data_IF_206749336521
#
_entry.id   IF_206749336521
#
_cell.length_a   1.000
_cell.length_b   1.000
_cell.length_c   1.000
_cell.angle_alpha   90.00
_cell.angle_beta   90.00
_cell.angle_gamma   90.00
#
_symmetry.space_group_name_H-M   'P 1'
#
loop_
_entity.id
_entity.type
_entity.pdbx_description
1 polymer ?
#
# COMPACT_ATOMS: atom_id res chain seq x y z
N UNK A 1 59.66 27.24 37.78
CA UNK A 1 58.19 26.38 37.93
C UNK A 1 57.71 26.78 36.33
N UNK A 2 58.61 25.94 35.24
CA UNK A 2 58.27 25.99 34.17
C UNK A 2 58.80 25.25 33.27
N UNK A 3 58.44 23.76 33.46
CA UNK A 3 58.61 22.62 32.51
C UNK A 3 57.91 21.61 33.60
N UNK A 4 56.79 21.10 32.28
CA UNK A 4 56.15 20.08 32.34
C UNK A 4 54.70 19.79 31.97
N UNK A 5 55.11 19.83 30.30
CA UNK A 5 53.86 19.35 29.55
C UNK A 5 54.25 18.92 28.03
N UNK A 6 54.93 18.24 28.05
CA UNK A 6 55.47 17.54 26.54
C UNK A 6 54.03 16.57 26.31
N UNK A 7 53.04 17.00 25.10
CA UNK A 7 52.18 15.89 24.79
C UNK A 7 52.78 14.90 24.21
N UNK A 8 52.49 13.25 24.55
CA UNK A 8 52.90 12.86 24.04
C UNK A 8 52.70 12.00 22.56
N UNK A 9 53.56 11.63 21.99
CA UNK A 9 53.66 11.69 20.42
C UNK A 9 52.93 10.61 20.52
N UNK A 10 51.57 9.83 20.43
CA UNK A 10 51.93 8.44 20.42
C UNK A 10 50.28 8.46 20.05
N UNK A 11 49.20 9.13 20.39
CA UNK A 11 48.05 9.35 20.30
C UNK A 11 47.84 10.23 18.58
N UNK A 12 48.79 10.92 18.43
CA UNK A 12 48.68 11.84 16.94
C UNK A 12 49.42 10.95 16.18
N UNK A 13 49.85 9.47 15.99
CA UNK A 13 50.12 8.64 15.35
C UNK A 13 48.88 7.75 15.12
N UNK A 14 48.63 7.24 15.94
CA UNK A 14 47.20 6.12 15.86
C UNK A 14 45.91 6.77 14.89
N UNK A 15 45.81 8.28 15.64
CA UNK A 15 44.80 9.34 14.74
C UNK A 15 45.12 9.54 13.36
N UNK A 16 46.75 9.74 13.05
CA UNK A 16 46.83 9.82 11.77
C UNK A 16 46.92 8.34 10.99
N UNK A 17 47.33 7.08 11.70
CA UNK A 17 47.14 5.55 11.04
C UNK A 17 46.22 5.67 10.74
N UNK A 18 44.87 5.93 11.88
CA UNK A 18 43.34 5.54 11.38
C UNK A 18 42.67 6.82 9.96
N UNK A 19 42.93 8.17 10.56
CA UNK A 19 42.73 8.19 8.64
C UNK A 19 43.60 8.25 7.76
N UNK A 20 44.19 7.51 7.96
CA UNK A 20 44.76 7.26 6.64
C UNK A 20 44.48 5.94 5.88
N UNK A 21 43.97 5.12 7.42
CA UNK A 21 43.11 3.48 6.86
C UNK A 21 41.79 3.95 6.25
N UNK A 22 41.11 4.64 6.94
CA UNK A 22 39.46 5.52 6.08
C UNK A 22 40.16 6.33 4.96
N UNK A 23 41.00 6.83 4.63
CA UNK A 23 40.86 7.76 3.32
C UNK A 23 41.23 6.64 2.33
N UNK A 24 42.36 5.35 2.72
CA UNK A 24 42.82 4.05 1.56
C UNK A 24 41.14 3.69 1.32
N UNK A 25 40.53 3.23 2.43
CA UNK A 25 39.29 2.55 2.42
C UNK A 25 38.45 3.37 1.71
N UNK A 26 38.14 4.42 2.12
CA UNK A 26 37.19 5.57 1.27
C UNK A 26 37.80 5.04 -0.38
N UNK A 27 39.04 5.50 -0.60
CA UNK A 27 39.35 5.60 -2.22
C UNK A 27 39.48 4.47 -2.58
N UNK A 28 39.31 2.97 -2.03
CA UNK A 28 39.69 1.79 -2.75
C UNK A 28 38.16 2.00 -2.66
N UNK A 29 36.98 2.15 -2.01
CA UNK A 29 35.90 1.63 -2.48
C UNK A 29 34.94 2.72 -3.36
N UNK A 30 35.80 3.90 -3.84
CA UNK A 30 36.00 4.89 -4.52
C UNK A 30 35.71 4.48 -6.32
N UNK A 31 37.14 3.78 -6.00
CA UNK A 31 37.92 2.93 -7.27
C UNK A 31 37.02 1.40 -7.51
N UNK A 32 37.01 1.08 -6.63
CA UNK A 32 36.21 -0.42 -6.94
C UNK A 32 34.71 -0.17 -7.31
N UNK A 33 33.84 0.95 -6.86
CA UNK A 33 32.20 0.77 -7.62
C UNK A 33 32.10 0.70 -9.17
N UNK A 34 33.01 1.57 -9.98
CA UNK A 34 32.65 1.82 -11.25
C UNK A 34 32.98 0.11 -11.76
N UNK A 35 34.53 -0.42 -11.08
CA UNK A 35 34.65 -1.58 -11.94
C UNK A 35 33.80 -2.73 -11.46
N UNK A 36 33.21 -3.04 -10.10
CA UNK A 36 31.88 -3.56 -9.75
C UNK A 36 30.76 -3.61 -10.71
N UNK A 37 30.66 -2.04 -11.29
CA UNK A 37 29.43 -1.75 -11.78
C UNK A 37 29.45 -2.51 -13.08
N UNK A 38 30.98 -1.94 -14.01
CA UNK A 38 30.86 -2.45 -15.33
C UNK A 38 31.16 -3.96 -15.07
N UNK A 39 31.47 -4.48 -14.37
CA UNK A 39 32.06 -6.12 -14.21
C UNK A 39 31.18 -7.12 -14.06
N UNK A 40 29.62 -6.43 -13.28
CA UNK A 40 28.87 -7.11 -12.59
C UNK A 40 27.42 -7.13 -13.46
N UNK A 41 27.46 -6.45 -14.34
CA UNK A 41 26.47 -6.47 -15.48
C UNK A 41 25.29 -7.69 -15.71
N UNK A 42 25.41 -8.61 -15.49
CA UNK A 42 24.34 -9.44 -15.15
C UNK A 42 23.25 -9.63 -13.49
N UNK A 43 23.91 -9.01 -12.68
CA UNK A 43 23.36 -9.08 -11.54
C UNK A 43 22.39 -7.45 -11.47
N UNK A 44 22.15 -6.96 -12.69
CA UNK A 44 21.33 -5.49 -12.30
C UNK A 44 19.93 -6.01 -11.79
N UNK A 45 19.80 -5.37 -10.64
CA UNK A 45 18.46 -5.27 -9.61
C UNK A 45 17.21 -5.07 -10.37
N UNK A 46 15.76 -5.62 -9.76
CA UNK A 46 14.82 -5.37 -10.85
C UNK A 46 14.22 -4.15 -10.11
N UNK A 47 15.15 -3.08 -9.47
CA UNK A 47 15.28 -1.74 -9.79
C UNK A 47 15.40 -1.20 -11.32
N UNK A 48 13.70 -0.83 -11.80
CA UNK A 48 13.99 -0.11 -13.20
C UNK A 48 14.11 1.29 -12.72
N UNK A 49 15.20 2.15 -12.04
CA UNK A 49 15.16 3.21 -12.21
C UNK A 49 16.17 3.50 -13.83
N UNK A 50 15.53 3.95 -14.72
CA UNK A 50 16.37 4.25 -15.95
C UNK A 50 17.59 5.35 -15.18
N UNK A 51 18.57 4.72 -16.50
CA UNK A 51 19.71 6.20 -16.98
C UNK A 51 19.44 7.00 -17.15
N UNK A 52 19.79 8.46 -16.08
CA UNK A 52 18.79 10.33 -16.46
C UNK A 52 20.11 10.36 -17.93
N UNK A 53 19.32 11.01 -18.61
CA UNK A 53 19.32 11.40 -20.02
C UNK A 53 19.89 12.66 -20.06
N UNK A 54 20.83 13.56 -20.54
CA UNK A 54 21.12 14.90 -20.83
C UNK A 54 20.10 15.17 -21.07
N UNK A 55 18.65 14.77 -21.84
CA UNK A 55 17.40 15.41 -22.53
C UNK A 55 16.62 15.57 -20.93
N UNK A 56 16.90 15.17 -20.00
CA UNK A 56 16.18 15.15 -18.57
C UNK A 56 16.57 16.49 -17.74
N UNK A 57 16.36 17.91 -18.80
CA UNK A 57 16.69 18.78 -17.73
C UNK A 57 18.18 19.47 -18.27
N UNK A 58 18.90 19.07 -18.85
CA UNK A 58 19.73 19.56 -19.59
C UNK A 58 21.32 20.04 -18.46
N UNK A 59 21.63 21.15 -19.20
CA UNK A 59 22.48 22.61 -18.70
C UNK A 59 22.09 22.84 -17.23
N UNK A 60 20.75 23.10 -17.07
CA UNK A 60 19.82 23.82 -15.99
C UNK A 60 20.05 22.86 -14.67
N UNK A 61 19.61 21.54 -15.26
CA UNK A 61 20.15 20.46 -13.98
C UNK A 61 20.93 20.11 -13.59
N UNK A 62 22.18 20.54 -14.20
CA UNK A 62 23.72 20.03 -14.49
C UNK A 62 23.68 21.35 -13.08
N UNK A 63 23.80 22.45 -13.27
CA UNK A 63 23.89 23.45 -12.82
C UNK A 63 23.38 23.49 -11.24
N UNK A 64 21.64 22.97 -11.01
CA UNK A 64 21.39 22.84 -10.01
C UNK A 64 21.52 22.16 -8.91
N UNK A 65 22.40 20.64 -9.46
CA UNK A 65 23.26 19.02 -8.92
C UNK A 65 22.17 18.58 -9.42
N UNK A 66 20.72 18.84 -9.60
CA UNK A 66 19.56 17.59 -9.84
C UNK A 66 20.33 16.74 -11.23
N UNK A 67 20.83 17.06 -12.04
CA UNK A 67 21.14 15.82 -12.45
C UNK A 67 22.28 14.55 -11.89
N UNK A 68 23.09 15.51 -10.95
CA UNK A 68 24.07 14.59 -10.05
C UNK A 68 23.22 13.45 -9.35
N UNK A 69 22.16 14.08 -8.70
CA UNK A 69 21.36 13.39 -7.82
C UNK A 69 20.22 12.21 -8.09
N UNK A 70 20.11 12.44 -10.05
CA UNK A 70 19.62 11.24 -10.19
C UNK A 70 20.30 10.07 -10.83
N UNK A 71 21.45 10.98 -11.12
CA UNK A 71 22.58 9.54 -11.57
C UNK A 71 23.21 9.08 -9.84
N UNK A 72 23.47 9.41 -9.02
CA UNK A 72 23.27 8.64 -7.81
C UNK A 72 22.29 7.86 -7.38
N UNK A 73 21.20 8.35 -7.15
CA UNK A 73 20.25 7.83 -7.24
C UNK A 73 20.15 6.61 -8.42
N UNK A 74 20.34 6.63 -9.57
CA UNK A 74 20.56 5.33 -10.64
C UNK A 74 21.18 4.49 -10.09
N UNK A 75 22.59 5.11 -9.80
CA UNK A 75 23.49 4.49 -9.19
C UNK A 75 23.41 3.20 -8.38
N UNK A 76 22.95 4.14 -7.11
CA UNK A 76 22.33 3.92 -5.95
C UNK A 76 21.56 2.43 -5.85
N UNK A 77 20.64 2.42 -6.91
CA UNK A 77 19.19 1.39 -6.96
C UNK A 77 19.62 0.62 -7.83
N UNK A 78 20.25 0.87 -9.02
CA UNK A 78 20.54 -0.35 -10.38
C UNK A 78 21.88 -1.07 -9.71
N UNK A 79 22.70 -0.84 -8.14
CA UNK A 79 23.92 -1.38 -8.07
C UNK A 79 23.58 -2.52 -7.46
N UNK A 80 23.67 -4.04 -7.28
CA UNK A 80 23.44 -4.99 -6.52
C UNK A 80 24.41 -5.21 -4.90
N UNK A 81 25.30 -4.25 -5.09
CA UNK A 81 26.26 -4.20 -3.76
C UNK A 81 25.55 -3.42 -2.82
N UNK A 82 24.94 -2.24 -3.29
CA UNK A 82 24.41 -1.44 -2.75
C UNK A 82 23.16 -1.73 -2.27
N UNK A 83 22.45 -2.52 -2.94
CA UNK A 83 21.13 -3.45 -2.47
C UNK A 83 21.46 -4.81 -1.26
N UNK A 84 22.77 -5.11 -1.53
CA UNK A 84 22.60 -6.21 -0.75
C UNK A 84 23.41 -5.39 0.98
N UNK A 85 24.54 -4.48 0.48
CA UNK A 85 24.91 -3.49 1.64
C UNK A 85 23.56 -2.95 2.73
N UNK A 86 23.04 -2.22 1.90
CA UNK A 86 21.61 -1.74 2.43
C UNK A 86 21.01 -2.77 3.41
N UNK A 87 20.35 -3.58 2.12
CA UNK A 87 20.03 -4.93 2.99
C UNK A 87 20.40 -4.71 4.57
N UNK A 88 21.91 -5.68 4.50
CA UNK A 88 22.61 -6.09 5.67
C UNK A 88 22.67 -5.29 6.72
N UNK A 89 22.32 -3.64 6.51
CA UNK A 89 22.39 -2.69 7.34
C UNK A 89 21.11 -2.60 7.86
N UNK A 90 20.04 -2.63 7.46
CA UNK A 90 18.89 -2.38 7.96
C UNK A 90 18.22 -3.64 8.62
N UNK A 91 18.20 -4.77 8.06
CA UNK A 91 18.28 -6.10 9.81
C UNK A 91 19.13 -5.96 10.24
N UNK A 92 20.56 -5.21 10.43
CA UNK A 92 21.47 -5.44 11.72
C UNK A 92 20.61 -3.91 12.71
N UNK A 93 19.95 -2.71 11.67
CA UNK A 93 19.43 -1.60 12.76
C UNK A 93 18.25 -2.42 13.18
N UNK A 94 17.44 -3.08 11.98
CA UNK A 94 16.35 -3.59 12.58
C UNK A 94 16.29 -4.61 13.92
N UNK A 95 16.92 -4.94 14.05
CA UNK A 95 17.69 -5.96 15.53
C UNK A 95 18.11 -5.33 16.42
N UNK A 96 18.75 -4.51 16.29
CA UNK A 96 19.49 -3.44 17.40
C UNK A 96 18.19 -2.60 17.70
N UNK A 97 16.96 -2.02 17.51
CA UNK A 97 15.65 -1.77 17.43
C UNK A 97 16.18 -0.41 17.37
N UNK A 98 16.96 -0.11 16.20
CA UNK A 98 18.03 1.10 15.68
C UNK A 98 16.69 1.76 14.18
N UNK A 99 16.27 0.69 13.16
CA UNK A 99 15.71 1.22 12.75
C UNK A 99 14.62 2.24 12.38
N UNK A 100 14.53 3.05 11.59
CA UNK A 100 14.07 3.54 11.49
C UNK A 100 13.41 3.67 9.47
N UNK A 101 12.36 3.35 9.40
CA UNK A 101 11.97 3.65 7.83
C UNK A 101 11.67 4.88 7.52
N UNK A 102 12.25 4.88 6.64
CA UNK A 102 11.53 6.03 5.89
C UNK A 102 9.80 6.36 5.62
N UNK A 103 9.40 5.20 5.36
CA UNK A 103 7.83 5.18 4.72
C UNK A 103 7.09 3.83 6.12
N UNK A 104 8.10 3.01 6.81
CA UNK A 104 7.57 2.55 8.13
C UNK A 104 7.58 2.53 9.24
N UNK A 105 6.34 2.48 10.31
CA UNK A 105 6.18 3.05 11.54
C UNK A 105 6.50 1.76 12.29
N UNK A 106 7.52 1.52 13.22
CA UNK A 106 7.65 0.25 14.23
C UNK A 106 6.97 0.32 15.40
N UNK A 107 5.72 -0.33 15.25
CA UNK A 107 4.87 0.03 16.03
C UNK A 107 5.19 -1.23 17.67
N UNK A 108 4.46 -1.09 18.66
CA UNK A 108 4.31 -2.37 19.91
C UNK A 108 3.82 -3.80 19.36
N UNK A 109 4.73 -4.81 19.98
CA UNK A 109 4.28 -6.09 20.18
C UNK A 109 4.35 -6.44 18.40
N UNK A 110 5.59 -6.19 17.48
CA UNK A 110 5.64 -6.87 16.23
C UNK A 110 4.68 -6.20 15.70
N UNK A 111 3.96 -4.92 15.54
CA UNK A 111 2.86 -4.69 14.48
C UNK A 111 3.89 -3.16 13.97
N UNK A 112 3.42 -2.84 12.72
CA UNK A 112 3.85 -2.05 11.83
C UNK A 112 3.18 -1.49 11.28
N UNK A 113 3.41 0.27 10.87
CA UNK A 113 2.07 0.98 10.21
C UNK A 113 2.89 1.59 8.99
N UNK A 114 2.08 2.07 8.21
CA UNK A 114 2.83 2.78 6.98
C UNK A 114 2.44 4.23 7.51
N UNK A 115 4.08 5.17 7.59
CA UNK A 115 3.75 6.34 8.00
C UNK A 115 2.51 7.50 7.85
N UNK A 116 1.98 7.39 6.55
CA UNK A 116 1.06 8.17 6.03
C UNK A 116 -0.20 7.62 6.40
N UNK A 117 -0.71 6.43 7.06
CA UNK A 117 -1.32 5.87 7.74
C UNK A 117 -1.93 6.82 10.03
N UNK A 118 -0.44 7.53 10.10
CA UNK A 118 0.25 7.96 11.33
C UNK A 118 0.56 9.15 11.12
N UNK A 119 0.24 9.90 10.11
CA UNK A 119 0.95 11.25 10.14
C UNK A 119 -0.44 12.24 9.49
N UNK A 120 -0.64 13.18 9.62
CA UNK A 120 -1.31 13.93 8.60
C UNK A 120 -0.98 14.51 7.73
N UNK A 121 -1.10 13.77 6.64
CA UNK A 121 -0.79 14.61 5.22
C UNK A 121 -1.42 16.59 5.03
N UNK A 122 -0.26 17.20 5.28
CA UNK A 122 -0.70 19.04 5.38
C UNK A 122 -1.53 19.65 3.98
N UNK A 123 -1.31 18.73 3.12
CA UNK A 123 -1.76 19.00 1.95
C UNK A 123 -3.62 18.54 1.75
N UNK A 124 -4.15 17.97 2.92
CA UNK A 124 -5.39 17.75 2.56
C UNK A 124 -5.93 18.88 2.58
N UNK A 125 -6.08 19.61 3.55
CA UNK A 125 -6.89 21.02 3.09
C UNK A 125 -6.67 21.85 1.76
N UNK A 126 -5.48 21.85 1.55
CA UNK A 126 -5.08 22.71 0.42
C UNK A 126 -5.94 22.12 -0.69
N UNK A 127 -6.08 20.84 -0.76
CA UNK A 127 -6.73 20.08 -1.91
C UNK A 127 -7.70 19.69 -1.74
N UNK A 128 -8.68 20.44 -1.18
CA UNK A 128 -10.19 19.91 -0.53
C UNK A 128 -11.12 20.12 -1.97
N UNK A 129 -10.86 21.76 -2.87
CA UNK A 129 -11.60 22.28 -3.52
C UNK A 129 -11.24 21.49 -4.90
N UNK A 130 -10.05 21.15 -5.04
CA UNK A 130 -10.10 20.16 -6.86
C UNK A 130 -10.98 18.66 -6.36
N UNK A 131 -9.91 18.28 -4.88
CA UNK A 131 -10.62 16.64 -4.80
C UNK A 131 -12.38 16.85 -4.98
N UNK A 132 -13.24 17.98 -4.58
CA UNK A 132 -14.27 18.06 -4.61
C UNK A 132 -15.03 18.14 -5.87
N UNK A 133 -14.04 18.44 -6.41
CA UNK A 133 -14.61 19.29 -7.92
C UNK A 133 -14.54 17.74 -8.91
N UNK A 134 -13.44 17.40 -8.67
CA UNK A 134 -13.28 15.81 -9.08
C UNK A 134 -14.36 14.45 -8.83
N UNK A 135 -14.83 14.93 -7.29
CA UNK A 135 -16.02 13.91 -6.77
C UNK A 135 -16.94 14.49 -7.59
N UNK A 136 -17.53 15.69 -7.68
CA UNK A 136 -18.83 16.07 -8.17
C UNK A 136 -18.95 15.79 -10.20
N UNK A 137 -17.29 15.86 -10.64
CA UNK A 137 -17.26 15.17 -11.83
C UNK A 137 -17.96 13.52 -11.87
N UNK A 138 -17.27 12.79 -11.11
CA UNK A 138 -17.42 11.71 -11.00
C UNK A 138 -18.72 11.04 -10.65
N UNK A 139 -19.57 11.80 -9.85
CA UNK A 139 -20.58 11.92 -9.34
C UNK A 139 -21.80 11.63 -10.85
N UNK A 140 -21.79 13.24 -10.77
CA UNK A 140 -22.36 13.27 -12.76
C UNK A 140 -21.96 12.07 -13.79
N UNK A 141 -20.88 11.53 -13.77
CA UNK A 141 -20.68 11.15 -14.79
C UNK A 141 -21.07 9.21 -14.74
N UNK A 142 -21.80 8.87 -13.24
CA UNK A 142 -21.89 7.75 -12.50
C UNK A 142 -23.65 7.86 -12.87
N UNK A 143 -24.38 9.43 -12.81
CA UNK A 143 -25.77 9.22 -13.02
C UNK A 143 -25.68 9.38 -14.45
N UNK A 144 -24.90 9.57 -15.48
CA UNK A 144 -25.10 9.72 -17.10
C UNK A 144 -24.85 8.85 -17.28
N UNK A 145 -24.45 8.11 -16.91
CA UNK A 145 -24.29 6.16 -17.37
C UNK A 145 -25.40 5.48 -16.43
N UNK A 146 -26.10 6.22 -15.14
CA UNK A 146 -27.32 5.63 -14.96
C UNK A 146 -27.12 4.47 -13.52
N UNK A 147 -26.03 4.71 -12.98
CA UNK A 147 -25.31 3.31 -12.49
C UNK A 147 -25.92 3.54 -10.73
N UNK A 148 -25.85 2.35 -10.12
CA UNK A 148 -25.72 2.80 -8.58
C UNK A 148 -24.54 2.68 -8.16
N UNK A 149 -23.68 3.52 -7.51
CA UNK A 149 -22.46 3.94 -6.89
C UNK A 149 -22.82 3.57 -5.46
N UNK A 150 -22.24 2.11 -4.87
CA UNK A 150 -21.66 2.27 -2.78
C UNK A 150 -20.65 2.78 -2.76
N UNK A 151 -20.03 3.88 -2.03
CA UNK A 151 -18.69 3.62 -1.77
C UNK A 151 -18.52 3.14 0.02
N UNK A 152 -17.21 2.29 -0.04
CA UNK A 152 -17.04 1.73 0.98
C UNK A 152 -15.73 1.95 1.88
N UNK A 153 -16.16 2.85 2.39
CA UNK A 153 -14.59 3.64 3.37
C UNK A 153 -14.45 2.89 4.17
N UNK A 154 -12.98 2.06 3.49
CA UNK A 154 -11.84 1.42 4.62
C UNK A 154 -10.97 2.02 5.42
N UNK A 155 -11.15 2.22 6.70
CA UNK A 155 -10.33 2.39 7.58
C UNK A 155 -9.13 2.33 7.63
N UNK A 156 -7.97 3.28 7.83
CA UNK A 156 -6.68 2.89 8.10
C UNK A 156 -6.51 1.76 9.38
N UNK A 157 -5.57 0.97 9.06
CA UNK A 157 -4.93 -0.36 10.68
C UNK A 157 -4.81 0.55 11.39
N UNK A 158 -3.92 2.19 11.54
CA UNK A 158 -4.07 3.03 12.61
C UNK A 158 -5.18 3.09 13.51
N UNK A 159 -6.29 3.03 12.40
CA UNK A 159 -7.64 3.51 13.27
C UNK A 159 -8.20 2.42 13.69
N UNK A 160 -7.86 1.22 13.50
CA UNK A 160 -8.52 0.01 13.75
C UNK A 160 -7.58 -0.21 15.03
N UNK A 161 -6.26 0.09 15.15
CA UNK A 161 -5.45 -0.70 16.21
C UNK A 161 -4.59 0.39 16.98
N UNK A 162 -4.66 1.31 17.11
CA UNK A 162 -4.48 2.49 17.84
C UNK A 162 -3.47 1.90 18.91
N UNK A 163 -3.54 0.94 19.80
CA UNK A 163 -3.34 0.58 20.94
C UNK A 163 -1.98 -0.18 20.69
N UNK A 164 -1.51 -0.48 19.34
CA UNK A 164 0.22 -0.76 18.62
C UNK A 164 0.91 0.36 18.40
N UNK A 165 0.46 1.34 18.08
CA UNK A 165 1.51 1.99 17.38
C UNK A 165 2.37 2.81 18.86
N UNK A 166 3.26 3.56 18.39
CA UNK A 166 4.64 3.76 19.19
C UNK A 166 3.69 4.58 20.68
N UNK A 167 2.97 5.64 20.31
CA UNK A 167 2.05 6.29 21.08
C UNK A 167 1.36 5.82 22.24
N UNK A 168 0.76 4.46 21.40
CA UNK A 168 -0.35 3.58 22.57
C UNK A 168 -1.70 4.25 21.87
N UNK A 169 -1.57 5.24 21.05
CA UNK A 169 -2.95 6.26 20.42
C UNK A 169 -2.55 6.95 19.04
N UNK A 170 -3.74 7.03 18.49
CA UNK A 170 -3.94 8.17 17.05
C UNK A 170 -3.45 9.54 17.67
N UNK A 171 -2.89 9.89 16.69
CA UNK A 171 -2.27 11.55 16.72
C UNK A 171 -3.77 12.39 16.56
N UNK A 172 -3.87 13.28 17.00
CA UNK A 172 -4.63 13.97 17.22
C UNK A 172 -5.54 14.63 16.14
N UNK A 173 -5.15 14.96 14.90
CA UNK A 173 -5.47 15.30 13.69
C UNK A 173 -6.10 14.16 12.70
N UNK A 174 -5.81 12.37 12.87
CA UNK A 174 -6.54 11.60 12.53
C UNK A 174 -7.50 11.35 13.25
N UNK A 175 -7.81 11.76 14.58
CA UNK A 175 -9.39 11.33 15.67
C UNK A 175 -10.63 11.35 14.29
N UNK A 176 -10.99 10.63 14.11
CA UNK A 176 -12.02 11.05 13.47
C UNK A 176 -12.15 11.34 12.11
N UNK A 177 -10.80 10.68 11.13
CA UNK A 177 -10.83 11.19 9.40
C UNK A 177 -11.86 10.75 9.09
N UNK A 178 -11.74 9.09 9.38
CA UNK A 178 -12.91 8.03 8.69
C UNK A 178 -14.38 9.04 8.57
N UNK A 179 -14.44 9.45 9.60
CA UNK A 179 -15.72 9.97 9.63
C UNK A 179 -16.43 11.07 9.19
N UNK A 180 -15.42 12.05 9.47
CA UNK A 180 -15.41 13.28 8.30
C UNK A 180 -15.02 12.84 6.89
N UNK A 181 -14.83 11.91 6.34
CA UNK A 181 -14.26 11.75 4.56
C UNK A 181 -15.67 10.81 4.61
N UNK A 182 -16.64 10.10 5.49
CA UNK A 182 -17.97 9.68 4.93
C UNK A 182 -18.76 10.62 4.70
N UNK A 183 -18.48 11.86 5.67
CA UNK A 183 -19.76 13.17 5.88
C UNK A 183 -19.46 13.99 4.48
N UNK A 184 -18.05 14.16 4.20
CA UNK A 184 -18.27 14.73 2.77
C UNK A 184 -18.50 13.88 1.80
N UNK A 185 -18.41 12.82 1.34
CA UNK A 185 -18.77 12.01 0.00
C UNK A 185 -20.26 12.25 0.32
N UNK A 186 -20.82 12.18 1.85
CA UNK A 186 -22.31 12.14 1.50
C UNK A 186 -23.44 13.58 1.13
N UNK A 187 -22.21 14.31 1.61
CA UNK A 187 -22.38 16.14 1.37
C UNK A 187 -22.43 15.76 -0.53
N UNK A 188 -21.44 15.40 -0.85
CA UNK A 188 -21.27 15.45 -2.41
C UNK A 188 -22.47 14.55 -2.99
N UNK A 189 -23.27 13.79 -2.80
CA UNK A 189 -24.17 12.85 -2.88
C UNK A 189 -24.00 11.51 -3.45
N UNK A 190 -23.16 11.08 -3.10
CA UNK A 190 -22.38 9.25 -3.09
C UNK A 190 -23.65 8.69 -1.94
N UNK A 191 -23.57 7.34 -2.15
CA UNK A 191 -24.24 6.35 -1.23
C UNK A 191 -22.87 6.10 -0.42
N UNK A 192 -22.23 6.18 0.54
CA UNK A 192 -21.10 6.06 1.13
C UNK A 192 -21.31 5.39 2.73
N UNK A 193 -20.71 3.86 3.02
CA UNK A 193 -20.72 2.99 4.36
C UNK A 193 -19.04 3.51 4.71
N UNK A 194 -18.98 3.51 6.11
CA UNK A 194 -17.72 2.90 6.68
C UNK A 194 -17.69 1.81 6.89
N UNK A 195 -16.26 0.99 7.55
CA UNK A 195 -15.79 0.43 7.82
C UNK A 195 -15.71 0.21 9.28
N UNK A 196 -14.86 0.97 10.04
CA UNK A 196 -14.74 1.65 10.91
C UNK A 196 -15.47 0.97 12.45
N UNK A 197 -16.68 1.20 12.53
CA UNK A 197 -17.29 0.97 14.07
C UNK A 197 -18.11 -0.56 13.24
N UNK A 198 -18.11 -1.14 12.35
CA UNK A 198 -18.53 -2.69 12.42
C UNK A 198 -16.84 -3.36 12.72
N UNK A 199 -16.03 -2.79 12.13
CA UNK A 199 -14.77 -3.44 12.52
C UNK A 199 -14.11 -3.51 13.72
N UNK A 200 -14.22 -2.39 14.63
CA UNK A 200 -14.21 -1.86 15.84
C UNK A 200 -14.96 -2.80 16.85
N UNK A 201 -16.43 -3.43 16.84
CA UNK A 201 -17.30 -3.99 16.95
C UNK A 201 -16.78 -5.24 16.68
N UNK A 202 -16.46 -6.01 15.76
CA UNK A 202 -15.87 -7.15 15.54
C UNK A 202 -14.54 -7.87 16.12
N UNK A 203 -13.53 -6.58 16.26
CA UNK A 203 -12.41 -6.33 16.99
C UNK A 203 -12.72 -7.28 18.38
N UNK A 204 -13.85 -6.06 19.03
CA UNK A 204 -13.93 -6.40 20.29
C UNK A 204 -14.70 -8.27 20.50
N UNK A 205 -15.78 -8.56 19.43
CA UNK A 205 -16.09 -9.59 20.00
C UNK A 205 -15.57 -10.82 19.38
N UNK A 206 -14.78 -10.35 18.29
CA UNK A 206 -13.49 -11.53 17.78
C UNK A 206 -12.53 -11.32 17.90
N UNK A 207 -11.79 -11.66 19.57
CA UNK A 207 -10.14 -10.57 19.60
C UNK A 207 -8.99 -11.97 19.24
N UNK A 208 -9.55 -13.18 18.81
CA UNK A 208 -8.51 -14.21 18.28
C UNK A 208 -8.34 -14.08 16.78
N UNK A 209 -9.29 -12.95 15.96
CA UNK A 209 -9.23 -12.80 14.38
C UNK A 209 -8.94 -11.30 14.55
N UNK A 210 -7.70 -11.00 13.76
CA UNK A 210 -7.08 -10.05 13.52
C UNK A 210 -7.40 -9.80 12.24
N UNK A 211 -8.38 -8.42 12.06
CA UNK A 211 -8.53 -7.81 11.03
C UNK A 211 -7.47 -6.94 9.78
N UNK A 212 -6.64 -6.66 10.22
CA UNK A 212 -5.29 -6.27 9.79
C UNK A 212 -3.92 -7.24 10.06
N UNK A 213 -3.22 -7.66 8.93
CA UNK A 213 -1.93 -8.27 9.14
C UNK A 213 -1.05 -7.57 10.16
N UNK A 214 -0.35 -7.67 10.99
CA UNK A 214 0.52 -7.13 12.08
C UNK A 214 1.53 -5.60 11.04
N UNK A 215 2.24 -6.78 10.37
CA UNK A 215 3.12 -6.69 9.32
C UNK A 215 3.18 -6.07 7.86
N UNK A 216 1.71 -6.38 7.46
CA UNK A 216 1.45 -5.75 6.03
C UNK A 216 0.90 -4.19 5.92
N UNK A 217 0.95 -3.76 4.74
CA UNK A 217 -0.65 -2.75 4.73
C UNK A 217 -2.05 -3.16 4.70
N UNK A 218 -2.09 -4.05 4.27
CA UNK A 218 -3.58 -5.19 4.06
C UNK A 218 -4.28 -5.20 5.16
N UNK A 219 -5.50 -5.30 5.18
CA UNK A 219 -6.27 -5.92 5.70
C UNK A 219 -6.28 -7.56 5.89
N UNK A 220 -6.33 -8.46 6.37
CA UNK A 220 -6.49 -9.77 6.36
C UNK A 220 -7.78 -10.29 6.04
N UNK A 221 -7.65 -11.61 6.13
CA UNK A 221 -9.26 -12.43 4.97
C UNK A 221 -10.16 -11.72 5.78
N UNK A 222 -10.66 -12.17 7.15
CA UNK A 222 -11.08 -12.22 8.01
C UNK A 222 -12.67 -10.55 7.86
N UNK A 223 -11.50 -9.51 7.76
CA UNK A 223 -11.76 -8.18 7.47
C UNK A 223 -12.68 -7.82 6.04
N UNK A 224 -12.01 -8.62 5.13
CA UNK A 224 -12.66 -8.43 3.73
C UNK A 224 -13.67 -9.49 3.55
N UNK A 225 -13.75 -10.60 4.19
CA UNK A 225 -15.39 -11.59 4.48
C UNK A 225 -16.01 -10.10 5.27
N UNK A 226 -16.32 -9.75 6.35
CA UNK A 226 -16.94 -8.83 7.07
C UNK A 226 -17.65 -7.65 6.14
N UNK A 227 -16.85 -7.13 5.26
CA UNK A 227 -16.85 -6.04 4.14
C UNK A 227 -17.26 -6.41 3.50
N UNK A 228 -17.35 -7.81 2.72
CA UNK A 228 -18.19 -8.42 1.64
C UNK A 228 -19.61 -8.45 2.06
N UNK A 229 -19.76 -8.98 3.21
CA UNK A 229 -20.91 -9.03 4.43
C UNK A 229 -21.89 -7.71 4.08
N UNK A 230 -21.64 -7.06 4.90
CA UNK A 230 -21.98 -5.46 5.26
C UNK A 230 -22.23 -5.08 3.62
N UNK A 231 -21.58 -4.92 2.59
CA UNK A 231 -21.77 -4.64 1.22
C UNK A 231 -23.25 -5.04 0.89
N UNK A 232 -23.31 -6.98 1.17
CA UNK A 232 -24.40 -6.98 0.87
C UNK A 232 -25.90 -6.91 1.66
N UNK A 233 -25.62 -6.59 3.02
CA UNK A 233 -26.28 -6.24 3.74
C UNK A 233 -27.22 -4.84 3.10
N UNK A 234 -26.35 -3.77 2.74
CA UNK A 234 -26.31 -2.52 2.44
C UNK A 234 -26.54 -2.44 1.09
N UNK A 235 -26.08 -2.94 -0.10
CA UNK A 235 -27.34 -3.64 -1.20
C UNK A 235 -28.58 -3.87 -1.07
N UNK A 236 -28.67 -5.10 -0.02
CA UNK A 236 -29.77 -5.27 0.18
C UNK A 236 -31.19 -4.48 0.87
N UNK A 237 -30.52 -3.29 1.43
CA UNK A 237 -31.34 -2.76 2.27
C UNK A 237 -31.74 -1.45 1.30
N UNK A 238 -30.56 -0.91 0.26
CA UNK A 238 -31.27 0.29 -0.71
C UNK A 238 -32.14 -0.84 -2.02
N UNK A 239 -32.57 -2.23 -2.13
CA UNK A 239 -32.96 -2.85 -3.45
C UNK A 239 -31.99 -2.62 -4.38
N UNK A 240 -30.88 -3.00 -4.18
CA UNK A 240 -29.88 -2.58 -5.08
C UNK A 240 -29.74 -4.50 -5.47
N UNK A 241 -29.90 -5.03 -4.79
CA UNK A 241 -29.15 -6.60 -4.95
C UNK A 241 -30.41 -7.66 -5.82
N UNK A 242 -31.94 -6.86 -5.78
CA UNK A 242 -32.30 -7.48 -6.65
C UNK A 242 -32.28 -7.37 -7.62
N UNK A 243 -31.60 -6.28 -8.02
CA UNK A 243 -31.05 -5.75 -9.86
C UNK A 243 -29.74 -6.07 -10.17
N UNK A 244 -29.04 -6.95 -8.96
CA UNK A 244 -27.85 -7.24 -9.28
C UNK A 244 -27.24 -8.62 -10.07
N UNK A 245 -28.15 -9.02 -11.16
CA UNK A 245 -28.54 -10.16 -11.70
C UNK A 245 -29.02 -11.71 -11.23
N UNK A 246 -28.81 -12.26 -12.15
CA UNK A 246 -28.92 -14.05 -11.14
C UNK A 246 -28.32 -14.10 -10.42
N UNK A 247 -28.63 -15.42 -9.66
CA UNK A 247 -28.19 -16.04 -8.65
C UNK A 247 -27.09 -16.71 -9.11
N UNK A 248 -25.39 -17.14 -8.64
CA UNK A 248 -24.55 -18.15 -9.08
C UNK A 248 -24.31 -19.12 -8.21
N UNK A 249 -24.22 -20.11 -8.56
CA UNK A 249 -24.14 -21.58 -7.42
C UNK A 249 -22.43 -21.31 -7.72
N UNK A 250 -21.87 -21.08 -6.69
CA UNK A 250 -20.21 -21.19 -6.36
C UNK A 250 -20.36 -22.47 -6.01
N UNK A 251 -19.00 -23.39 -6.37
CA UNK A 251 -18.45 -24.56 -5.61
C UNK A 251 -17.02 -24.35 -5.69
N UNK A 252 -16.43 -25.53 -4.67
CA UNK A 252 -15.32 -26.21 -4.38
C UNK A 252 -14.65 -24.42 -3.86
N UNK A 253 -15.17 -24.35 -3.21
CA UNK A 253 -14.42 -23.50 -1.89
C UNK A 253 -13.15 -24.35 -1.22
N UNK A 254 -12.61 -23.07 -1.15
CA UNK A 254 -11.09 -23.62 -0.91
C UNK A 254 -10.60 -22.31 0.03
N UNK A 255 -9.91 -23.12 1.29
CA UNK A 255 -9.26 -21.94 2.45
C UNK A 255 -7.76 -22.19 2.48
N UNK A 256 -6.87 -21.52 1.67
CA UNK A 256 -5.70 -21.51 1.50
C UNK A 256 -4.99 -20.64 2.73
N UNK A 257 -4.12 -21.12 3.63
CA UNK A 257 -3.10 -20.62 4.09
C UNK A 257 -1.66 -20.44 3.75
N UNK A 258 -0.57 -18.95 3.21
CA UNK A 258 0.82 -19.47 3.22
C UNK A 258 1.58 -18.08 3.79
N UNK A 259 2.74 -18.43 3.88
CA UNK A 259 3.61 -17.57 4.83
C UNK A 259 4.08 -16.85 3.86
N UNK A 260 3.54 -15.50 3.72
CA UNK A 260 4.17 -14.32 2.88
C UNK A 260 4.96 -13.62 3.56
N UNK A 261 6.29 -13.07 2.85
CA UNK A 261 6.50 -11.71 3.34
C UNK A 261 5.79 -10.35 3.36
N UNK A 262 5.85 -9.70 4.63
CA UNK A 262 4.71 -9.03 4.36
C UNK A 262 5.11 -7.42 4.05
N UNK A 263 4.02 -6.31 3.15
CA UNK A 263 4.69 -5.41 2.55
C UNK A 263 5.41 -4.96 3.42
N UNK A 264 4.49 -4.65 4.57
CA UNK A 264 5.69 -3.46 5.37
C UNK A 264 7.53 -3.84 5.97
N UNK A 265 7.44 -5.14 5.74
CA UNK A 265 9.26 -5.76 5.58
C UNK A 265 9.58 -5.73 4.66
N UNK A 266 8.89 -5.75 3.47
CA UNK A 266 9.90 -5.34 2.25
C UNK A 266 10.25 -4.27 2.53
N UNK A 267 9.34 -2.71 2.21
CA UNK A 267 9.64 -1.83 2.56
C UNK A 267 10.72 -1.36 3.69
N UNK A 268 10.69 -2.05 4.77
CA UNK A 268 11.76 -1.97 5.72
C UNK A 268 13.59 -1.89 4.62
N UNK A 269 12.97 -2.85 3.32
CA UNK A 269 14.43 -2.97 2.67
C UNK A 269 15.23 -4.26 3.47
N UNK A 270 14.76 -5.00 4.03
CA UNK A 270 15.08 -6.32 4.75
C UNK A 270 15.15 -6.96 3.52
N UNK A 271 16.36 -7.90 3.53
CA UNK A 271 16.63 -9.02 2.30
C UNK A 271 15.87 -9.92 2.01
N UNK A 272 14.80 -10.36 1.16
CA UNK A 272 14.17 -11.18 0.84
C UNK A 272 15.22 -12.89 1.17
N UNK A 273 14.40 -13.69 1.37
CA UNK A 273 14.76 -15.20 2.06
C UNK A 273 15.92 -14.87 3.11
N UNK A 274 16.38 -13.82 3.83
CA UNK A 274 16.99 -13.71 5.02
C UNK A 274 16.60 -14.59 6.33
N UNK A 275 17.26 -14.79 7.41
CA UNK A 275 16.68 -15.52 8.26
C UNK A 275 15.60 -15.10 9.07
N UNK A 276 16.22 -13.52 8.80
CA UNK A 276 15.41 -12.31 9.60
C UNK A 276 14.02 -12.13 9.07
N UNK A 277 14.22 -12.09 7.81
CA UNK A 277 12.64 -12.03 6.53
C UNK A 277 12.13 -13.47 6.74
N UNK A 278 12.22 -14.49 6.94
CA UNK A 278 12.03 -15.84 7.59
C UNK A 278 11.17 -15.84 8.62
N UNK A 279 11.47 -15.24 9.50
CA UNK A 279 11.31 -14.45 11.33
C UNK A 279 9.97 -13.70 11.20
N UNK A 280 9.78 -13.15 9.98
CA UNK A 280 8.95 -12.11 10.15
C UNK A 280 7.91 -12.28 8.38
N UNK A 281 7.79 -13.66 8.25
CA UNK A 281 6.82 -14.18 7.43
C UNK A 281 5.30 -13.89 7.89
N UNK A 282 4.32 -13.55 7.55
CA UNK A 282 2.57 -13.72 8.32
C UNK A 282 1.68 -14.87 7.22
N UNK A 283 1.40 -15.44 8.17
CA UNK A 283 0.44 -16.51 7.00
C UNK A 283 -0.81 -15.44 6.93
N UNK A 284 -0.64 -15.72 5.65
CA UNK A 284 -2.30 -14.91 5.08
C UNK A 284 -3.09 -16.06 4.74
N UNK A 285 -4.30 -15.43 4.50
CA UNK A 285 -5.31 -16.40 4.30
C UNK A 285 -6.12 -15.81 3.43
N UNK A 286 -6.26 -16.95 2.00
CA UNK A 286 -6.83 -16.75 0.82
C UNK A 286 -8.06 -17.66 0.79
N UNK A 287 -9.28 -16.86 0.10
CA UNK A 287 -10.17 -18.05 -0.64
C UNK A 287 -9.90 -18.11 -2.02
N UNK A 288 -10.56 -19.26 -2.37
CA UNK A 288 -10.59 -19.71 -3.57
C UNK A 288 -12.13 -20.32 -3.74
N UNK A 289 -12.82 -20.39 -4.97
CA UNK A 289 -13.94 -20.81 -5.51
C UNK A 289 -14.20 -21.27 -6.88
N UNK A 290 -14.91 -21.26 -7.87
CA UNK A 290 -15.24 -22.09 -9.17
C UNK A 290 -17.09 -21.41 -9.08
N UNK A 291 -17.18 -21.28 -10.36
CA UNK A 291 -18.34 -21.17 -10.86
C UNK A 291 -18.95 -22.31 -10.98
N UNK A 292 -20.38 -22.46 -11.22
CA UNK A 292 -20.81 -24.10 -10.68
C UNK A 292 -20.50 -24.60 -12.48
N UNK A 293 -20.37 -24.34 -13.33
CA UNK A 293 -19.41 -24.37 -14.57
C UNK A 293 -17.97 -24.55 -15.04
N UNK A 294 -17.61 -24.83 -13.83
CA UNK A 294 -15.79 -24.68 -13.36
C UNK A 294 -15.22 -23.41 -14.24
N UNK A 295 -15.74 -22.28 -14.66
CA UNK A 295 -14.48 -21.43 -14.78
C UNK A 295 -14.17 -20.81 -13.42
N UNK A 296 -13.36 -19.71 -13.28
CA UNK A 296 -12.96 -19.13 -12.25
C UNK A 296 -13.46 -18.12 -12.40
N UNK A 297 -13.99 -17.73 -10.97
CA UNK A 297 -14.87 -16.15 -10.41
C UNK A 297 -14.13 -14.95 -11.06
N UNK A 298 -12.63 -15.12 -11.45
CA UNK A 298 -11.73 -14.40 -11.56
C UNK A 298 -11.64 -13.70 -12.76
N UNK A 299 -12.60 -14.75 -13.72
CA UNK A 299 -12.61 -14.45 -15.28
C UNK A 299 -13.18 -13.26 -15.50
N UNK A 300 -12.80 -12.83 -16.74
CA UNK A 300 -13.87 -11.38 -17.16
C UNK A 300 -15.21 -11.69 -17.15
N UNK A 301 -16.29 -11.51 -17.22
CA UNK A 301 -17.60 -11.79 -16.96
C UNK A 301 -18.41 -10.80 -17.64
N UNK A 302 -18.61 -10.68 -18.56
CA UNK A 302 -19.01 -9.09 -19.49
C UNK A 302 -20.51 -9.24 -19.54
N UNK A 303 -21.46 -10.61 -18.29
CA UNK A 303 -22.63 -10.44 -18.13
C UNK A 303 -22.67 -10.04 -16.53
N UNK A 304 -21.67 -9.67 -16.11
CA UNK A 304 -21.38 -9.28 -14.58
C UNK A 304 -22.73 -7.85 -14.91
N UNK A 305 -23.58 -8.09 -13.59
CA UNK A 305 -24.40 -6.91 -13.40
C UNK A 305 -23.82 -5.78 -12.45
N UNK A 306 -22.90 -6.20 -11.67
CA UNK A 306 -22.34 -5.36 -10.09
C UNK A 306 -20.66 -5.85 -10.56
N UNK A 307 -20.30 -4.83 -10.46
CA UNK A 307 -18.37 -4.88 -10.59
C UNK A 307 -17.99 -4.05 -9.54
N UNK A 308 -16.71 -4.28 -9.04
CA UNK A 308 -16.00 -4.19 -8.17
C UNK A 308 -14.64 -3.02 -8.38
N UNK A 309 -14.70 -1.84 -8.01
CA UNK A 309 -13.81 -0.80 -8.25
C UNK A 309 -12.50 -0.67 -6.79
N UNK A 310 -11.46 -0.57 -6.98
CA UNK A 310 -10.91 -0.08 -5.19
C UNK A 310 -9.13 -0.42 -6.02
N UNK A 311 -8.58 -0.65 -4.68
CA UNK A 311 -7.39 -0.79 -4.51
C UNK A 311 -6.24 -2.31 -4.39
N UNK A 312 -5.04 -2.24 -4.20
CA UNK A 312 -4.49 -3.60 -3.59
C UNK A 312 -5.81 -3.72 -2.58
N UNK A 313 -6.22 -3.29 -1.83
CA UNK A 313 -7.19 -3.83 -0.78
C UNK A 313 -8.43 -4.87 -0.94
N UNK A 314 -8.95 -4.60 -2.58
CA UNK A 314 -9.88 -5.18 -3.20
C UNK A 314 -9.28 -6.11 -4.06
N UNK A 315 -8.03 -6.10 -4.38
CA UNK A 315 -7.56 -7.14 -5.38
C UNK A 315 -6.54 -8.13 -3.58
N UNK A 316 -6.73 -7.50 -2.62
CA UNK A 316 -6.19 -8.31 -1.55
C UNK A 316 -7.03 -9.20 -0.66
N UNK A 317 -8.49 -9.08 -1.24
CA UNK A 317 -9.78 -10.03 -0.22
C UNK A 317 -10.66 -9.61 -0.74
N UNK A 318 -11.07 -8.38 -1.10
CA UNK A 318 -12.66 -8.28 -1.55
C UNK A 318 -13.13 -8.60 -2.59
N UNK A 319 -12.49 -9.13 -3.54
CA UNK A 319 -12.82 -9.34 -4.90
C UNK A 319 -13.31 -11.14 -4.93
N UNK A 320 -12.55 -11.64 -3.53
CA UNK A 320 -12.83 -13.14 -3.59
C UNK A 320 -14.22 -12.72 -2.16
N UNK A 321 -14.50 -12.34 -1.12
CA UNK A 321 -15.36 -11.89 -0.30
C UNK A 321 -16.63 -11.34 -1.35
N UNK A 322 -16.37 -10.61 -2.24
CA UNK A 322 -18.00 -9.97 -2.80
C UNK A 322 -18.98 -10.70 -3.47
N UNK A 323 -18.07 -11.42 -4.70
CA UNK A 323 -18.96 -12.39 -5.25
C UNK A 323 -19.37 -13.43 -4.74
N UNK A 324 -18.91 -13.99 -4.00
CA UNK A 324 -19.37 -15.18 -2.98
C UNK A 324 -20.30 -14.73 -1.77
N UNK A 325 -20.02 -13.73 -1.11
CA UNK A 325 -21.64 -13.00 -0.35
C UNK A 325 -22.56 -11.96 -1.06
N UNK A 326 -22.25 -11.99 -2.29
CA UNK A 326 -23.65 -11.30 -2.89
C UNK A 326 -24.08 -12.65 -3.68
N UNK A 327 -23.52 -13.40 -4.28
CA UNK A 327 -24.22 -14.84 -4.75
C UNK A 327 -24.35 -14.41 -6.09
N UNK A 328 -23.60 -13.59 -6.67
CA UNK A 328 -23.57 -13.11 -7.63
C UNK A 328 -22.40 -12.97 -8.44
N UNK A 329 -22.16 -13.08 -10.32
CA UNK A 329 -21.67 -12.73 -10.80
C UNK A 329 -20.52 -10.91 -10.34
N UNK A 330 -19.76 -11.19 -10.01
CA UNK A 330 -18.89 -9.56 -9.93
C UNK A 330 -17.83 -9.05 -10.77
N UNK A 331 -18.17 -8.42 -11.61
CA UNK A 331 -16.59 -7.65 -12.65
C UNK A 331 -15.63 -7.41 -11.79
N UNK A 332 -14.39 -7.91 -11.36
CA UNK A 332 -13.15 -7.37 -10.36
C UNK A 332 -12.31 -6.98 -11.30
N UNK A 333 -12.50 -6.36 -12.26
CA UNK A 333 -10.96 -5.90 -13.04
C UNK A 333 -10.77 -4.54 -12.69
N UNK A 334 -11.48 -4.18 -11.73
CA UNK A 334 -11.49 -2.45 -11.54
C UNK A 334 -10.74 -2.43 -9.94
N UNK A 335 -10.35 -3.48 -9.29
CA UNK A 335 -9.63 -3.79 -8.16
C UNK A 335 -8.09 -3.69 -8.58
N UNK A 336 -7.47 -2.77 -8.66
CA UNK A 336 -6.14 -2.17 -9.23
C UNK A 336 -5.43 -2.08 -8.16
N UNK A 337 -4.11 -2.65 -8.24
CA UNK A 337 -3.14 -2.32 -7.38
C UNK A 337 -2.03 -1.18 -7.64
N UNK A 338 -1.95 -0.55 -6.26
CA UNK A 338 -1.11 0.85 -6.91
C UNK A 338 -2.10 1.61 -7.82
N UNK A 339 -3.39 1.92 -7.83
CA UNK A 339 -4.32 2.76 -8.40
C UNK A 339 -4.76 3.68 -8.34
N UNK A 340 -4.66 4.19 -6.75
CA UNK A 340 -5.04 5.38 -5.79
C UNK A 340 -6.01 5.62 -5.87
N UNK A 341 -6.96 6.87 -5.34
CA UNK A 341 -8.31 6.10 -5.29
C UNK A 341 -9.33 6.11 -6.77
N UNK A 342 -8.83 6.78 -7.59
CA UNK A 342 -10.13 6.62 -8.51
C UNK A 342 -9.68 6.02 -9.87
N UNK A 343 -8.33 5.06 -10.27
CA UNK A 343 -7.76 4.39 -11.41
C UNK A 343 -8.58 3.61 -11.81
N UNK A 344 -9.21 2.95 -10.55
CA UNK A 344 -10.18 1.42 -10.35
C UNK A 344 -11.07 1.95 -10.97
N UNK A 345 -11.72 2.95 -10.85
CA UNK A 345 -13.06 2.90 -10.80
C UNK A 345 -13.46 3.69 -12.21
N UNK A 346 -12.56 4.14 -12.62
CA UNK A 346 -12.33 5.10 -14.22
C UNK A 346 -12.33 3.98 -15.18
N UNK A 347 -11.76 2.67 -14.47
CA UNK A 347 -11.33 1.37 -15.65
C UNK A 347 -12.71 0.93 -15.92
N UNK A 348 -13.41 0.97 -14.81
CA UNK A 348 -14.54 0.36 -15.25
C UNK A 348 -15.78 1.07 -15.36
N UNK A 349 -16.02 2.58 -15.70
CA UNK A 349 -16.35 3.44 -16.15
C UNK A 349 -16.58 3.51 -17.72
N UNK A 350 -14.91 3.31 -18.15
CA UNK A 350 -14.63 2.84 -19.63
C UNK A 350 -14.59 1.51 -20.06
N UNK A 351 -14.42 0.90 -19.23
CA UNK A 351 -15.03 -1.06 -19.70
C UNK A 351 -17.05 -0.80 -20.14
N UNK A 352 -17.63 0.16 -19.07
CA UNK A 352 -18.87 0.29 -19.56
C UNK A 352 -19.15 1.80 -20.75
N UNK A 353 -18.44 2.17 -20.88
CA UNK A 353 -18.63 3.39 -22.13
C UNK A 353 -18.23 2.09 -23.26
N UNK A 354 -17.06 2.04 -23.22
CA UNK A 354 -16.60 0.66 -24.37
C UNK A 354 -17.43 -0.41 -24.64
N UNK A 355 -18.58 -0.91 -23.87
CA UNK A 355 -19.23 -1.98 -24.00
C UNK A 355 -18.78 -3.34 -23.87
N UNK A 356 -17.61 -3.24 -23.19
CA UNK A 356 -17.20 -4.50 -22.48
C UNK A 356 -18.12 -5.40 -21.01
N UNK A 357 -18.48 -4.10 -20.64
CA UNK A 357 -19.40 -4.49 -19.41
C UNK A 357 -21.53 -3.87 -19.78
N UNK A 358 -21.17 -4.09 -20.78
CA UNK A 358 -23.12 -3.52 -21.19
C UNK A 358 -23.88 -3.38 -20.22
N UNK A 359 -24.05 -4.86 -19.38
CA UNK A 359 -24.82 -5.16 -18.57
C UNK A 359 -24.74 -5.06 -16.55
N UNK A 360 -23.80 -3.84 -16.72
CA UNK A 360 -23.38 -3.38 -15.43
C UNK A 360 -24.31 -2.42 -14.80
N UNK A 361 -24.59 -2.53 -13.60
CA UNK A 361 -25.51 -1.01 -13.36
C UNK A 361 -25.19 -0.82 -11.65
N UNK A 362 -24.74 -2.13 -11.17
CA UNK A 362 -24.43 -1.48 -9.61
C UNK A 362 -22.52 -1.55 -9.29
N UNK A 363 -21.64 -0.28 -9.40
CA UNK A 363 -20.40 -0.21 -9.06
C UNK A 363 -20.33 -0.19 -7.45
N UNK A 364 -19.57 -1.20 -6.52
CA UNK A 364 -18.92 -1.20 -5.42
C UNK A 364 -17.54 -0.40 -5.57
N UNK A 365 -17.38 0.66 -4.87
CA UNK A 365 -16.40 1.37 -5.11
C UNK A 365 -15.64 1.39 -3.61
N UNK A 366 -14.39 0.46 -3.04
CA UNK A 366 -13.73 0.25 -2.23
C UNK A 366 -12.55 1.86 -2.38
N UNK A 367 -12.41 2.78 -1.03
CA UNK A 367 -12.20 3.55 -0.98
C UNK A 367 -11.04 3.41 0.18
N UNK A 368 -9.79 3.81 0.54
CA UNK A 368 -8.79 3.47 1.53
C UNK A 368 -8.64 4.94 2.19
N UNK A 369 -9.18 5.34 3.66
CA UNK A 369 -8.78 6.42 4.45
C UNK A 369 -7.53 7.17 4.06
N UNK A 370 -6.51 6.68 4.05
CA UNK A 370 -4.93 7.07 3.92
C UNK A 370 -5.23 7.39 2.20
N UNK A 371 -5.90 6.54 1.35
CA UNK A 371 -5.74 6.62 -0.02
C UNK A 371 -6.66 8.08 -0.44
N UNK A 372 -7.69 8.45 0.05
CA UNK A 372 -8.60 9.58 0.19
C UNK A 372 -7.58 10.56 0.17
N UNK A 373 -6.94 10.71 1.49
CA UNK A 373 -6.68 12.19 1.77
C UNK A 373 -4.85 12.26 1.18
N UNK A 374 -4.23 11.10 0.45
CA UNK A 374 -3.16 11.46 -0.54
C UNK A 374 -3.01 12.01 -1.71
N UNK A 375 -2.18 12.01 -2.19
CA UNK A 375 -1.82 12.63 -3.45
C UNK A 375 -2.68 12.58 -4.78
N UNK A 376 -3.48 11.75 -4.88
CA UNK A 376 -4.28 11.10 -5.98
C UNK A 376 -5.33 11.67 -6.88
N UNK A 377 -5.67 12.77 -6.66
CA UNK A 377 -6.65 13.96 -6.78
C UNK A 377 -6.31 14.45 -8.41
#
# INVERSE_FOLDING_TARGET
>A
MSDLFEPAPATDRLCRAHQRAVAVLFVVLLAAAPVLYFTCAPMRTLASVSAPSWSDGGVEAFRSGEFMDRWDTHLKESSPLTVALRGWLNESLYRAGLLDGERVVLGRQGWMYLRETVTENPNMAQRTAVRQAGLRGLRDEVDRLGLSLLVVLVPDKASVYPEFLPAGRLPAERVDRCVRIAAELRDLGFECMTLLEPFLAYKHECPGELLYYRRDTHWAMPAAWLAGELVRQRLLRLGWLQRAGPVRDFQNLVWLENAELPNLVEMLGIRPASSLANSLLVPKQHMGFQHGDGRSYLDPNPEAVVALAGTSFSAGGLHRSLPHQLVRSVDCTGAIPGGGMVRGLLHVLDAIRGGRLPNCKIVVWEVVESVYAGYGW
#
